data_IF_746985253918
#
_entry.id   IF_746985253918
#
_cell.length_a   1.000
_cell.length_b   1.000
_cell.length_c   1.000
_cell.angle_alpha   90.00
_cell.angle_beta   90.00
_cell.angle_gamma   90.00
#
_symmetry.space_group_name_H-M   'P 1'
#
loop_
_entity.id
_entity.type
_entity.pdbx_description
1 polymer ?
#
# COMPACT_ATOMS: atom_id res chain seq x y z
N UNK A 1 20.21 35.89 -1.85
CA UNK A 1 20.72 34.70 -1.26
C UNK A 1 20.05 33.37 -1.79
N UNK A 2 20.33 32.90 -2.26
CA UNK A 2 19.72 32.16 -3.59
C UNK A 2 18.74 31.16 -3.25
N UNK A 3 17.40 31.14 -3.41
CA UNK A 3 16.30 30.50 -3.09
C UNK A 3 16.31 29.48 -4.51
N UNK A 4 17.32 28.49 -3.86
CA UNK A 4 17.52 26.78 -4.66
C UNK A 4 16.35 25.89 -4.90
N UNK A 5 15.66 26.06 -6.48
CA UNK A 5 15.57 25.21 -6.92
C UNK A 5 14.98 23.67 -6.38
N UNK A 6 13.57 24.10 -5.45
CA UNK A 6 13.07 23.00 -5.30
C UNK A 6 12.17 22.25 -6.75
N UNK A 7 12.90 22.33 -7.68
CA UNK A 7 12.08 21.27 -8.29
C UNK A 7 11.73 19.90 -7.98
N UNK A 8 10.59 20.14 -7.31
CA UNK A 8 10.24 18.89 -6.98
C UNK A 8 9.71 17.71 -8.39
N UNK A 9 10.47 17.14 -9.04
CA UNK A 9 9.85 16.51 -9.74
C UNK A 9 9.77 15.29 -9.16
N UNK A 10 8.38 15.80 -8.76
CA UNK A 10 7.10 14.14 -8.20
C UNK A 10 6.71 14.15 -9.71
N UNK A 11 6.95 13.18 -10.11
CA UNK A 11 6.33 12.74 -11.60
C UNK A 11 5.01 12.49 -11.44
N UNK A 12 4.60 13.01 -12.44
CA UNK A 12 3.27 13.21 -12.52
C UNK A 12 2.80 11.24 -12.57
N UNK A 13 3.05 10.47 -12.50
CA UNK A 13 3.39 9.45 -12.26
C UNK A 13 3.25 8.65 -11.10
N UNK A 14 3.14 9.56 -9.83
CA UNK A 14 3.60 9.07 -8.60
C UNK A 14 1.86 9.38 -8.10
N UNK A 15 0.85 9.04 -8.47
CA UNK A 15 -0.68 9.12 -8.52
C UNK A 15 -1.07 8.03 -8.06
N UNK A 16 -0.55 6.52 -8.33
CA UNK A 16 -0.29 5.71 -7.70
C UNK A 16 -0.89 5.76 -6.50
N UNK A 17 -1.91 5.46 -5.80
CA UNK A 17 -2.49 4.99 -4.13
C UNK A 17 -2.08 4.02 -3.91
N UNK A 18 -1.95 3.73 -2.59
CA UNK A 18 -1.31 2.45 -1.99
C UNK A 18 -2.53 2.30 -1.55
N UNK A 19 -3.13 1.03 -1.96
CA UNK A 19 -3.77 -0.18 -1.92
C UNK A 19 -3.64 -1.30 -0.76
N UNK A 20 -4.52 -1.45 0.01
CA UNK A 20 -4.40 -2.68 0.64
C UNK A 20 -5.33 -3.65 0.74
N UNK A 21 -4.85 -4.93 1.52
CA UNK A 21 -6.30 -6.20 0.82
C UNK A 21 -5.67 -7.37 1.53
N UNK A 22 -6.85 -8.44 1.61
CA UNK A 22 -6.75 -9.63 2.35
C UNK A 22 -6.17 -10.57 1.32
N UNK A 23 -4.74 -11.41 2.14
CA UNK A 23 -4.76 -12.60 1.13
C UNK A 23 -4.57 -13.69 1.97
N UNK A 24 -5.45 -14.94 1.78
CA UNK A 24 -5.29 -15.85 2.09
C UNK A 24 -3.75 -16.72 1.44
N UNK A 25 -3.27 -17.27 2.11
CA UNK A 25 -1.56 -18.11 1.62
C UNK A 25 -1.49 -19.36 2.50
N UNK A 26 -1.82 -20.18 1.59
CA UNK A 26 -1.94 -21.76 2.26
C UNK A 26 -2.87 -21.78 3.65
N UNK A 27 -2.45 -21.56 4.89
CA UNK A 27 -2.91 -21.90 5.94
C UNK A 27 -3.39 -20.67 6.90
N UNK A 28 -2.51 -19.44 6.27
CA UNK A 28 -2.11 -18.17 7.22
C UNK A 28 -2.85 -17.12 6.46
N UNK A 29 -3.41 -16.07 7.09
CA UNK A 29 -3.40 -14.68 6.62
C UNK A 29 -2.95 -13.90 6.43
N UNK A 30 -2.92 -12.68 5.86
CA UNK A 30 -2.10 -11.96 5.86
C UNK A 30 -2.66 -10.42 5.03
N UNK A 31 -2.15 -9.47 5.00
CA UNK A 31 -2.12 -7.96 4.70
C UNK A 31 -1.59 -8.06 3.32
N UNK A 32 -1.77 -7.88 1.96
CA UNK A 32 -0.92 -7.32 0.89
C UNK A 32 -1.25 -5.81 0.72
N UNK A 33 -0.05 -4.88 0.61
CA UNK A 33 -0.35 -3.52 0.82
C UNK A 33 0.44 -3.41 -0.90
N UNK A 34 0.04 -2.88 -1.97
CA UNK A 34 1.09 -2.14 -3.01
C UNK A 34 0.49 -1.05 -3.95
N UNK A 35 0.96 -0.54 -4.71
CA UNK A 35 1.03 0.72 -4.89
C UNK A 35 0.25 0.46 -6.29
N UNK A 36 -0.36 0.72 -6.99
CA UNK A 36 -1.15 0.97 -8.36
C UNK A 36 -0.65 1.39 -9.22
N UNK A 37 -0.07 1.61 -10.57
CA UNK A 37 0.03 2.00 -11.66
C UNK A 37 -1.43 2.01 -12.52
N UNK A 38 -1.17 3.29 -13.39
CA UNK A 38 -2.74 3.63 -14.11
C UNK A 38 -3.62 1.73 -15.10
N UNK A 39 -1.92 1.26 -15.19
CA UNK A 39 -2.20 0.22 -16.06
C UNK A 39 -2.83 -1.13 -15.23
N UNK A 40 -2.87 -0.77 -13.87
CA UNK A 40 -3.44 -1.83 -12.62
C UNK A 40 -1.79 -2.76 -12.42
N UNK A 41 -0.84 -2.56 -12.14
CA UNK A 41 0.49 -3.36 -12.20
C UNK A 41 0.62 -2.43 -10.84
N UNK A 42 1.16 -3.88 -9.85
CA UNK A 42 1.57 -3.38 -8.24
C UNK A 42 2.79 -3.40 -8.60
N UNK A 43 3.16 -2.59 -7.82
CA UNK A 43 4.72 -1.98 -7.20
C UNK A 43 4.66 -2.12 -5.96
N UNK A 44 6.04 -2.15 -5.37
CA UNK A 44 6.79 -2.00 -3.98
C UNK A 44 5.43 -2.66 -2.90
N UNK A 45 4.92 -4.39 -3.55
CA UNK A 45 4.18 -5.33 -2.93
C UNK A 45 4.79 -5.71 -1.90
N UNK A 46 4.32 -5.22 -0.15
CA UNK A 46 4.77 -5.63 0.91
C UNK A 46 3.56 -6.66 1.80
N UNK A 47 3.83 -7.67 2.61
CA UNK A 47 2.85 -8.69 3.35
C UNK A 47 3.43 -8.21 4.37
N UNK A 48 2.22 -7.95 5.55
CA UNK A 48 2.19 -7.71 7.01
C UNK A 48 0.99 -9.23 7.20
N UNK A 49 1.79 -10.03 8.41
CA UNK A 49 1.55 -10.80 9.20
C UNK A 49 2.11 -12.06 9.23
N UNK A 50 1.93 -12.97 9.36
CA UNK A 50 0.48 -13.53 9.31
C UNK A 50 -0.29 -13.00 10.40
N UNK A 51 -1.73 -13.19 10.03
CA UNK A 51 -2.73 -12.89 11.03
C UNK A 51 -3.54 -14.15 11.46
N UNK A 52 -3.91 -14.33 12.85
CA UNK A 52 -4.91 -15.47 12.96
C UNK A 52 -5.83 -15.72 12.25
N UNK A 53 -6.34 -15.04 11.76
CA UNK A 53 -7.97 -15.33 10.83
C UNK A 53 -8.18 -14.01 10.49
N UNK A 54 -9.18 -14.36 9.32
CA UNK A 54 -9.61 -13.19 8.30
C UNK A 54 -10.26 -11.80 9.07
N UNK A 55 -10.67 -11.85 9.73
CA UNK A 55 -10.89 -10.89 10.37
C UNK A 55 -10.04 -10.29 11.01
N UNK A 56 -9.29 -10.79 12.01
CA UNK A 56 -7.71 -9.78 12.23
C UNK A 56 -7.38 -8.71 10.66
N UNK A 57 -7.39 -9.83 9.80
CA UNK A 57 -6.07 -9.08 8.38
C UNK A 57 -7.39 -8.14 7.97
N UNK A 58 -8.19 -8.15 8.15
CA UNK A 58 -9.35 -7.31 7.81
C UNK A 58 -9.52 -5.86 8.56
N UNK A 59 -9.23 -6.21 9.66
CA UNK A 59 -9.14 -4.96 10.64
C UNK A 59 -7.70 -4.44 10.29
N UNK A 60 -6.86 -5.10 10.12
CA UNK A 60 -5.58 -4.67 9.67
C UNK A 60 -5.67 -3.72 8.49
N UNK A 61 -6.18 -4.26 7.40
CA UNK A 61 -6.35 -3.39 6.45
C UNK A 61 -6.48 -1.98 6.45
N UNK A 62 -7.75 -2.17 7.44
CA UNK A 62 -8.70 -1.00 7.41
C UNK A 62 -8.36 -0.03 8.28
N UNK A 63 -7.22 -0.72 8.89
CA UNK A 63 -6.21 0.28 9.64
C UNK A 63 -5.33 1.49 9.05
N UNK A 64 -4.83 0.34 7.90
CA UNK A 64 -3.68 0.88 7.23
C UNK A 64 -4.19 1.86 5.85
N UNK A 65 -5.73 1.47 5.51
CA UNK A 65 -6.37 2.76 5.02
C UNK A 65 -6.47 4.27 5.33
N UNK A 66 -6.78 4.06 6.95
CA UNK A 66 -6.98 5.29 7.67
C UNK A 66 -6.08 5.79 7.61
N UNK A 67 -4.66 5.28 7.54
CA UNK A 67 -3.65 6.03 8.24
C UNK A 67 -2.71 6.56 6.94
N UNK A 68 -3.27 6.43 5.31
CA UNK A 68 -3.06 6.83 4.78
C UNK A 68 -3.60 7.30 3.77
N UNK A 69 -5.13 7.64 4.58
CA UNK A 69 -6.14 9.12 3.92
C UNK A 69 -5.74 10.21 4.75
#
# INVERSE_FOLDING_TARGET
>A
MSEGDRVGITPRSWTAALHHGVLHLGKRWYVVSAELDEQGRADGVRLDGPFPDHSAAEAQARRMENKTA
#
